data_IF_447101931089
#
_entry.id   IF_447101931089
#
_cell.length_a   1.000
_cell.length_b   1.000
_cell.length_c   1.000
_cell.angle_alpha   90.00
_cell.angle_beta   90.00
_cell.angle_gamma   90.00
#
_symmetry.space_group_name_H-M   'P 1'
#
loop_
_entity.id
_entity.type
_entity.pdbx_description
1 polymer ?
#
# COMPACT_ATOMS: atom_id res chain seq x y z
N UNK A 1 19.34 3.64 -26.21
CA UNK A 1 19.53 3.98 -24.89
C UNK A 1 19.24 5.26 -24.68
N UNK A 2 18.20 5.31 -23.46
CA UNK A 2 18.10 6.49 -22.81
C UNK A 2 19.27 6.42 -21.76
N UNK A 3 19.53 7.30 -21.70
CA UNK A 3 20.40 8.07 -20.37
C UNK A 3 19.38 8.31 -19.13
N UNK A 4 19.81 7.80 -18.01
CA UNK A 4 19.46 7.91 -16.88
C UNK A 4 20.67 8.91 -16.29
N UNK A 5 20.25 10.52 -16.31
CA UNK A 5 20.48 11.18 -15.65
C UNK A 5 20.58 11.20 -13.73
N UNK A 6 21.37 11.71 -13.15
CA UNK A 6 21.53 11.34 -11.69
C UNK A 6 19.77 12.27 -11.30
N UNK A 7 18.96 12.02 -10.49
CA UNK A 7 17.73 12.56 -10.21
C UNK A 7 18.57 13.59 -8.74
N UNK A 8 17.99 14.68 -9.10
CA UNK A 8 18.25 15.58 -7.94
C UNK A 8 17.55 15.60 -6.57
N UNK A 9 17.74 16.14 -5.24
CA UNK A 9 17.29 16.31 -4.40
C UNK A 9 15.66 16.76 -4.60
N UNK A 10 16.10 18.08 -5.56
CA UNK A 10 14.22 18.59 -5.46
C UNK A 10 13.49 17.47 -6.58
N UNK A 11 13.96 16.90 -7.21
CA UNK A 11 13.24 15.82 -8.22
C UNK A 11 12.51 14.55 -7.27
N UNK A 12 12.41 14.62 -6.13
CA UNK A 12 12.15 13.57 -4.97
C UNK A 12 10.47 14.22 -4.63
N UNK A 13 10.49 15.50 -4.64
CA UNK A 13 9.38 15.85 -4.42
C UNK A 13 8.66 15.69 -5.23
N UNK A 14 8.33 15.56 -7.16
CA UNK A 14 7.67 14.94 -8.11
C UNK A 14 7.73 13.49 -8.17
N UNK A 15 8.67 13.06 -7.20
CA UNK A 15 8.97 10.96 -7.50
C UNK A 15 7.86 10.94 -6.52
N UNK A 16 7.92 11.26 -5.07
CA UNK A 16 6.52 11.08 -4.07
C UNK A 16 5.38 11.25 -4.52
N UNK A 17 4.88 12.29 -5.14
CA UNK A 17 3.87 12.80 -5.17
C UNK A 17 3.20 11.98 -6.80
N UNK A 18 4.36 11.23 -7.08
CA UNK A 18 3.93 10.35 -8.26
C UNK A 18 3.92 9.04 -7.58
N UNK A 19 2.62 8.22 -7.56
CA UNK A 19 2.68 6.60 -7.33
C UNK A 19 4.00 5.82 -8.03
N UNK A 20 4.58 6.25 -8.79
CA UNK A 20 5.63 5.54 -9.83
C UNK A 20 6.65 5.44 -8.50
N UNK A 21 6.93 6.15 -7.46
CA UNK A 21 8.32 6.16 -6.48
C UNK A 21 7.60 4.70 -5.76
N UNK A 22 6.36 4.55 -4.85
CA UNK A 22 5.84 3.55 -4.25
C UNK A 22 5.89 2.19 -5.26
N UNK A 23 5.74 2.45 -6.45
CA UNK A 23 5.48 1.52 -7.73
C UNK A 23 6.83 1.02 -7.83
N UNK A 24 7.86 1.49 -8.12
CA UNK A 24 9.15 1.48 -8.32
C UNK A 24 10.24 0.81 -6.75
N UNK A 25 9.71 0.79 -5.76
CA UNK A 25 10.23 0.70 -4.38
C UNK A 25 9.63 -0.94 -4.21
N UNK A 26 8.23 -1.17 -5.01
CA UNK A 26 7.40 -2.25 -4.55
C UNK A 26 6.76 -2.16 -2.92
N UNK A 27 6.67 -1.15 -2.66
CA UNK A 27 6.15 -1.04 -1.21
C UNK A 27 4.84 -1.41 -1.18
N UNK A 28 4.05 -0.69 -2.43
CA UNK A 28 2.27 -1.47 -1.96
C UNK A 28 2.19 -2.50 -2.61
N UNK A 29 1.73 -3.77 -1.75
CA UNK A 29 1.62 -5.03 -2.42
C UNK A 29 0.52 -5.24 -3.74
N UNK A 30 0.84 -6.11 -4.69
CA UNK A 30 -0.34 -6.26 -5.57
C UNK A 30 -1.55 -6.55 -5.54
N UNK A 31 -2.05 -7.17 -4.48
CA UNK A 31 -3.36 -6.85 -3.70
C UNK A 31 -4.18 -5.75 -3.73
N UNK A 32 -3.39 -4.56 -3.32
CA UNK A 32 -4.07 -3.37 -2.86
C UNK A 32 -4.02 -2.41 -4.03
N UNK A 33 -5.02 -2.27 -4.89
CA UNK A 33 -5.36 -1.67 -6.29
C UNK A 33 -5.86 -0.58 -6.30
N UNK A 34 -6.29 -0.49 -5.23
CA UNK A 34 -7.36 1.14 -4.92
C UNK A 34 -6.24 2.47 -4.91
N UNK A 35 -6.82 3.44 -5.50
CA UNK A 35 -6.30 4.74 -5.97
C UNK A 35 -4.79 4.56 -6.78
N UNK A 36 -4.35 3.48 -7.17
CA UNK A 36 -2.89 3.49 -8.13
C UNK A 36 -3.27 3.37 -9.52
N UNK A 37 -2.53 4.06 -10.57
CA UNK A 37 -2.49 4.02 -11.68
C UNK A 37 -2.66 2.56 -12.38
N UNK A 38 -3.40 2.78 -13.26
CA UNK A 38 -3.47 1.58 -14.14
C UNK A 38 -4.16 0.35 -13.35
N UNK A 39 -4.95 0.56 -12.30
CA UNK A 39 -5.65 -0.53 -11.21
C UNK A 39 -6.93 -0.07 -11.05
N UNK A 40 -7.90 -0.74 -11.09
CA UNK A 40 -8.88 -0.72 -11.22
C UNK A 40 -9.61 -2.67 -10.35
N UNK A 41 -11.19 -1.50 -9.75
CA UNK A 41 -11.74 -2.66 -9.27
C UNK A 41 -12.47 -3.81 -9.38
N UNK A 42 -11.95 -3.86 -10.98
CA UNK A 42 -12.65 -4.47 -12.29
C UNK A 42 -11.21 -5.67 -11.82
N UNK A 43 -10.03 -5.42 -12.06
CA UNK A 43 -8.76 -6.66 -11.42
C UNK A 43 -9.08 -6.80 -10.69
N UNK A 44 -9.42 -6.54 -9.34
CA UNK A 44 -9.39 -7.70 -8.25
C UNK A 44 -10.73 -8.38 -8.41
N UNK A 45 -12.10 -8.01 -8.82
CA UNK A 45 -12.95 -8.21 -8.90
C UNK A 45 -12.61 -10.29 -10.24
N UNK A 46 -11.89 -9.41 -10.92
CA UNK A 46 -11.43 -10.44 -12.07
C UNK A 46 -10.99 -12.02 -11.23
N UNK A 47 -9.69 -11.57 -10.42
CA UNK A 47 -9.07 -12.07 -9.68
C UNK A 47 -10.14 -13.02 -8.43
N UNK A 48 -10.90 -12.45 -8.36
CA UNK A 48 -11.56 -13.01 -7.03
C UNK A 48 -12.55 -13.93 -7.87
N UNK A 49 -13.44 -14.13 -9.23
CA UNK A 49 -14.06 -14.79 -10.06
C UNK A 49 -13.14 -16.02 -10.32
N UNK A 50 -11.95 -15.61 -11.00
CA UNK A 50 -10.94 -16.39 -11.32
C UNK A 50 -10.57 -17.70 -10.35
N UNK A 51 -10.54 -17.12 -8.79
CA UNK A 51 -10.40 -18.06 -7.83
C UNK A 51 -11.28 -19.13 -7.40
N UNK A 52 -12.84 -18.50 -7.85
CA UNK A 52 -14.05 -18.93 -7.41
C UNK A 52 -14.56 -20.12 -8.43
N UNK A 53 -13.99 -19.82 -10.04
CA UNK A 53 -13.96 -20.75 -11.12
C UNK A 53 -13.35 -21.66 -10.92
N UNK A 54 -12.27 -21.82 -10.45
CA UNK A 54 -10.66 -22.59 -10.02
C UNK A 54 -11.28 -23.73 -9.05
N UNK A 55 -12.13 -23.10 -7.74
CA UNK A 55 -12.52 -23.80 -6.79
C UNK A 55 -13.74 -24.61 -7.08
N UNK A 56 -15.12 -24.33 -7.96
CA UNK A 56 -15.61 -25.41 -8.79
C UNK A 56 -14.69 -25.77 -9.43
N UNK A 57 -14.20 -26.18 -10.39
CA UNK A 57 -13.21 -27.01 -11.14
C UNK A 57 -12.94 -28.16 -9.60
N UNK A 58 -11.85 -27.82 -8.96
CA UNK A 58 -11.90 -28.45 -8.42
C UNK A 58 -12.08 -29.29 -7.12
N UNK A 59 -13.54 -28.57 -7.31
CA UNK A 59 -14.43 -29.05 -5.98
C UNK A 59 -13.77 -28.73 -4.70
N UNK A 60 -13.52 -27.77 -4.51
CA UNK A 60 -12.95 -27.82 -3.29
C UNK A 60 -14.02 -26.48 -3.10
N UNK A 61 -14.12 -25.78 -1.86
CA UNK A 61 -15.01 -25.23 -0.53
C UNK A 61 -14.09 -23.82 -0.73
N UNK A 62 -14.54 -22.67 -0.90
CA UNK A 62 -13.97 -21.17 -0.72
C UNK A 62 -14.59 -20.39 -0.06
N UNK A 63 -14.10 -19.80 0.86
CA UNK A 63 -14.68 -18.89 1.29
C UNK A 63 -14.21 -17.60 1.14
N UNK A 64 -14.81 -16.50 1.34
CA UNK A 64 -14.81 -14.86 0.95
C UNK A 64 -15.07 -14.24 2.49
N UNK A 65 -14.45 -13.28 2.90
CA UNK A 65 -14.27 -12.48 3.94
C UNK A 65 -14.32 -10.99 3.46
N UNK A 66 -15.52 -10.40 3.39
CA UNK A 66 -15.57 -9.00 3.06
C UNK A 66 -15.44 -7.98 4.71
N UNK A 67 -14.14 -7.33 4.58
CA UNK A 67 -14.07 -6.31 5.73
C UNK A 67 -14.24 -5.11 5.12
N UNK A 68 -14.98 -4.08 6.01
CA UNK A 68 -15.18 -2.55 5.17
C UNK A 68 -14.64 -2.16 6.77
N UNK A 69 -13.61 -1.06 6.44
CA UNK A 69 -13.00 -0.36 7.16
C UNK A 69 -14.44 0.91 7.60
N UNK A 70 -14.80 0.94 8.69
CA UNK A 70 -15.63 2.39 9.11
C UNK A 70 -14.31 3.56 9.33
N UNK A 71 -15.06 4.15 8.26
CA UNK A 71 -14.00 5.66 8.39
C UNK A 71 -12.63 6.24 8.55
N UNK A 72 -12.47 5.22 7.04
CA UNK A 72 -11.09 4.81 7.32
C UNK A 72 -9.84 5.62 6.69
N UNK A 73 -10.15 7.20 6.34
CA UNK A 73 -9.23 8.10 6.42
C UNK A 73 -9.37 8.53 7.62
N UNK A 74 -10.78 8.99 8.33
CA UNK A 74 -10.95 9.91 9.28
C UNK A 74 -9.74 8.99 10.68
N UNK A 75 -9.85 7.91 10.55
CA UNK A 75 -9.64 6.82 11.99
C UNK A 75 -7.54 6.87 11.66
N UNK A 76 -7.18 7.57 10.82
CA UNK A 76 -5.51 7.25 10.45
C UNK A 76 -4.57 8.02 11.55
N UNK A 77 -3.82 6.98 12.48
CA UNK A 77 -3.32 7.45 13.27
C UNK A 77 -1.85 8.63 12.82
N UNK A 78 -1.91 9.84 12.94
CA UNK A 78 -0.88 10.84 12.34
C UNK A 78 0.76 10.28 12.23
N UNK A 79 0.63 9.58 14.38
CA UNK A 79 1.84 9.68 14.59
C UNK A 79 2.57 8.81 13.82
N UNK A 80 1.72 7.37 14.11
CA UNK A 80 2.03 6.40 13.74
C UNK A 80 2.02 6.54 11.79
N UNK A 81 0.96 6.96 11.23
CA UNK A 81 1.70 7.48 9.91
C UNK A 81 2.72 8.06 9.84
N UNK A 82 3.51 8.89 10.41
CA UNK A 82 4.51 9.20 9.90
C UNK A 82 6.04 8.67 10.29
N UNK A 83 5.67 7.41 11.36
CA UNK A 83 6.78 6.63 11.34
C UNK A 83 7.10 5.32 10.72
N UNK A 84 5.86 5.37 10.12
CA UNK A 84 5.66 4.39 8.77
C UNK A 84 6.21 5.07 7.75
N UNK A 85 6.08 6.01 7.00
CA UNK A 85 6.85 7.04 6.52
C UNK A 85 7.90 6.79 6.48
N UNK A 86 8.30 7.60 7.69
CA UNK A 86 10.30 7.31 7.49
C UNK A 86 10.74 6.01 7.90
N UNK A 87 10.02 4.81 8.08
CA UNK A 87 10.33 3.43 7.33
C UNK A 87 10.77 2.93 6.20
N UNK A 88 9.16 3.52 5.63
CA UNK A 88 9.61 3.19 4.07
C UNK A 88 10.60 4.35 3.60
N UNK A 89 11.40 4.94 4.49
CA UNK A 89 12.39 6.15 3.39
C UNK A 89 12.18 7.75 3.08
N UNK A 90 11.01 7.96 3.48
CA UNK A 90 10.64 9.20 2.90
C UNK A 90 11.56 10.50 3.51
N UNK A 91 12.06 11.08 3.02
CA UNK A 91 13.10 12.05 3.49
C UNK A 91 12.69 12.53 4.58
N UNK A 92 13.28 13.33 5.25
CA UNK A 92 13.14 14.13 6.66
C UNK A 92 12.27 15.79 6.25
N UNK A 93 13.11 16.32 5.28
CA UNK A 93 12.41 17.46 4.71
C UNK A 93 10.95 17.18 4.06
N UNK A 94 10.88 16.34 3.33
CA UNK A 94 9.46 16.01 2.73
C UNK A 94 8.64 15.41 3.89
N UNK A 95 8.77 14.78 5.09
CA UNK A 95 7.93 14.33 5.93
C UNK A 95 7.64 15.54 6.36
N UNK A 96 8.05 16.50 6.96
CA UNK A 96 8.08 17.80 7.54
C UNK A 96 7.23 18.46 6.60
N UNK A 97 6.86 18.57 5.48
CA UNK A 97 5.88 19.17 4.41
C UNK A 97 4.81 18.52 4.54
N UNK A 98 4.81 17.09 4.66
CA UNK A 98 3.92 16.13 4.41
C UNK A 98 2.97 16.58 5.86
N UNK A 99 3.82 16.60 6.68
CA UNK A 99 2.96 16.89 8.41
C UNK A 99 2.34 18.11 9.04
N UNK A 100 2.72 19.40 8.45
CA UNK A 100 2.37 20.18 8.33
C UNK A 100 1.22 20.68 7.21
N UNK A 101 0.84 19.46 6.28
CA UNK A 101 -0.56 19.55 5.79
C UNK A 101 -1.45 19.13 6.72
N UNK A 102 -1.13 18.74 7.70
CA UNK A 102 -2.13 17.87 8.74
C UNK A 102 -1.50 18.86 9.46
N UNK A 103 -1.01 19.02 10.16
CA UNK A 103 -0.97 19.88 11.41
C UNK A 103 -1.70 21.19 12.01
N UNK A 104 -2.62 21.48 12.72
CA UNK A 104 -3.18 22.60 13.35
C UNK A 104 -4.62 22.68 12.60
N UNK A 105 -5.14 21.17 11.88
CA UNK A 105 -5.99 21.24 11.52
C UNK A 105 -7.66 21.22 12.13
N UNK A 106 -8.41 22.09 12.29
CA UNK A 106 -9.53 22.90 12.68
C UNK A 106 -10.59 22.18 11.69
N UNK A 107 -11.86 21.94 12.45
CA UNK A 107 -13.37 21.45 11.76
C UNK A 107 -14.38 22.58 12.21
N UNK A 108 -15.64 22.79 11.88
CA UNK A 108 -16.88 22.92 12.47
C UNK A 108 -18.09 22.35 11.52
N UNK A 109 -19.11 22.09 12.07
CA UNK A 109 -20.23 21.29 11.45
C UNK A 109 -21.17 22.61 10.92
N UNK A 110 -21.06 21.99 9.64
CA UNK A 110 -22.76 23.02 9.44
C UNK A 110 -23.98 22.62 9.21
N UNK A 111 -24.84 22.63 10.13
CA UNK A 111 -26.07 22.02 10.75
C UNK A 111 -26.88 22.84 9.30
N UNK A 112 -28.14 22.06 9.36
CA UNK A 112 -29.11 22.12 7.58
C UNK A 112 -29.89 23.58 8.14
N UNK A 113 -30.00 23.92 9.22
CA UNK A 113 -30.76 25.60 9.50
C UNK A 113 -29.57 26.30 8.57
N UNK A 114 -28.02 25.84 8.47
CA UNK A 114 -27.45 27.16 7.88
C UNK A 114 -26.36 27.38 9.16
N UNK A 115 -26.03 27.34 10.68
CA UNK A 115 -25.52 27.55 11.35
C UNK A 115 -24.27 26.59 11.50
N UNK A 116 -23.06 27.03 12.27
CA UNK A 116 -22.19 25.98 12.25
C UNK A 116 -21.83 26.22 13.38
N UNK A 117 -21.07 25.38 14.12
CA UNK A 117 -20.74 24.76 15.26
C UNK A 117 -19.26 25.57 15.84
N UNK A 118 -19.16 25.31 17.05
CA UNK A 118 -17.47 25.74 17.11
C UNK A 118 -16.58 24.97 16.66
N UNK A 119 -15.44 26.02 16.41
CA UNK A 119 -14.16 25.13 15.87
C UNK A 119 -13.53 24.48 16.60
N UNK A 120 -13.70 23.22 16.36
CA UNK A 120 -12.83 21.69 17.40
C UNK A 120 -11.60 21.80 16.41
N UNK A 121 -10.39 21.19 16.93
CA UNK A 121 -9.24 20.70 16.80
C UNK A 121 -9.36 19.07 15.75
N UNK A 122 -8.81 18.84 14.86
CA UNK A 122 -8.92 17.52 14.37
C UNK A 122 -7.50 16.70 14.28
N UNK A 123 -7.73 16.19 15.45
CA UNK A 123 -6.29 15.30 16.00
C UNK A 123 -6.26 14.08 14.89
N UNK A 124 -6.98 13.36 14.62
CA UNK A 124 -6.71 12.22 13.81
C UNK A 124 -7.05 12.68 12.17
N UNK A 125 -6.55 11.26 11.86
CA UNK A 125 -7.35 11.63 10.17
C UNK A 125 -6.56 11.95 9.11
N UNK A 126 -6.47 11.76 8.05
CA UNK A 126 -5.98 12.63 6.95
C UNK A 126 -7.13 13.94 5.99
N UNK A 127 -6.20 14.62 5.82
CA UNK A 127 -7.18 15.80 5.38
C UNK A 127 -8.26 15.27 4.68
N UNK A 128 -9.40 15.83 4.58
CA UNK A 128 -10.56 15.45 3.29
C UNK A 128 -10.07 16.27 2.32
N UNK A 129 -9.86 16.22 0.68
CA UNK A 129 -9.94 16.78 -0.49
C UNK A 129 -8.48 17.08 -0.47
N UNK A 130 -7.65 16.25 0.13
CA UNK A 130 -6.09 16.39 -0.54
C UNK A 130 -5.87 15.55 -1.13
N UNK A 131 -5.14 15.71 -2.34
CA UNK A 131 -4.49 14.63 -3.49
C UNK A 131 -3.48 13.56 -2.81
N UNK A 132 -3.00 13.82 -1.70
CA UNK A 132 -2.01 13.03 -1.04
C UNK A 132 -2.50 12.35 -0.43
N UNK A 133 -4.05 12.61 0.45
CA UNK A 133 -4.69 11.45 1.66
C UNK A 133 -4.38 10.43 1.01
N UNK A 134 -5.21 9.80 -0.14
CA UNK A 134 -5.18 8.24 -0.89
C UNK A 134 -3.59 7.64 -0.78
N UNK A 135 -2.44 8.36 -1.25
CA UNK A 135 -1.87 7.46 -1.22
C UNK A 135 -1.35 7.61 0.30
N UNK A 136 -1.11 8.35 1.40
CA UNK A 136 -0.64 8.49 2.88
C UNK A 136 -1.55 7.30 3.04
N UNK A 137 -3.14 6.80 2.86
CA UNK A 137 -4.01 6.23 3.44
C UNK A 137 -3.03 4.68 2.73
N UNK A 138 -2.79 3.93 1.37
CA UNK A 138 -2.74 3.17 0.81
C UNK A 138 -1.19 3.03 1.51
N UNK A 139 -0.27 3.72 1.77
CA UNK A 139 0.77 3.36 2.37
C UNK A 139 0.73 2.80 4.27
N UNK A 140 0.20 3.75 4.86
CA UNK A 140 0.05 3.27 5.81
C UNK A 140 -0.94 1.88 6.49
N UNK A 141 -1.77 1.00 4.81
CA UNK A 141 -2.30 0.12 5.19
C UNK A 141 -1.74 -0.69 4.77
N UNK A 142 -0.66 -0.54 3.64
CA UNK A 142 0.47 -1.19 3.07
C UNK A 142 1.50 -1.86 4.50
N UNK A 143 1.42 -0.88 5.63
CA UNK A 143 2.45 -1.53 7.05
C UNK A 143 1.53 -2.14 7.42
N UNK A 144 0.03 -1.93 7.89
CA UNK A 144 -0.72 -2.96 8.48
C UNK A 144 -0.51 -4.03 8.60
N UNK A 145 -0.69 -4.08 6.70
CA UNK A 145 -0.96 -5.75 5.87
C UNK A 145 0.15 -6.32 6.49
N UNK A 146 1.62 -5.61 5.95
CA UNK A 146 3.23 -6.59 6.45
C UNK A 146 2.88 -6.87 7.68
N UNK A 147 2.35 -6.07 8.78
CA UNK A 147 2.12 -6.17 10.14
C UNK A 147 1.68 -7.72 10.62
N UNK A 148 0.57 -7.50 9.88
CA UNK A 148 -0.71 -8.69 10.56
C UNK A 148 -0.47 -9.67 9.07
N UNK A 149 -0.07 -9.72 8.01
CA UNK A 149 0.66 -11.29 7.29
C UNK A 149 2.01 -11.69 8.24
N UNK A 150 2.83 -10.53 8.83
CA UNK A 150 4.02 -11.14 9.51
C UNK A 150 3.19 -11.88 10.74
N UNK A 151 2.58 -11.11 11.58
CA UNK A 151 1.63 -12.22 12.25
C UNK A 151 1.19 -13.34 12.26
N UNK A 152 0.36 -13.18 11.07
CA UNK A 152 -0.76 -14.56 10.89
C UNK A 152 0.81 -15.76 10.54
N UNK A 153 1.54 -15.30 9.82
CA UNK A 153 2.85 -16.44 9.36
C UNK A 153 3.65 -17.17 10.43
N UNK A 154 3.66 -16.44 12.24
CA UNK A 154 4.00 -17.22 13.21
C UNK A 154 3.02 -18.06 14.16
N UNK A 155 1.95 -18.22 13.54
CA UNK A 155 0.35 -19.12 13.63
C UNK A 155 0.71 -20.35 12.55
N UNK A 156 1.62 -21.46 13.17
CA UNK A 156 1.32 -22.93 12.63
C UNK A 156 0.16 -23.43 12.43
N UNK A 157 -1.39 -22.94 13.21
CA UNK A 157 -2.60 -23.29 12.12
C UNK A 157 -3.02 -22.54 11.14
N UNK A 158 -2.60 -21.22 11.05
CA UNK A 158 -2.85 -20.56 10.04
C UNK A 158 -2.10 -20.94 8.61
N UNK A 159 -0.67 -20.75 9.26
CA UNK A 159 0.44 -22.02 7.61
C UNK A 159 0.57 -23.01 7.72
N UNK A 160 0.04 -23.63 7.88
CA UNK A 160 -0.58 -25.04 7.43
C UNK A 160 -1.46 -25.61 6.28
N UNK A 161 -2.26 -24.56 6.10
CA UNK A 161 -3.67 -24.24 5.41
C UNK A 161 -3.28 -23.23 4.12
N UNK A 162 -2.19 -22.32 4.03
CA UNK A 162 -1.75 -20.98 3.40
C UNK A 162 -1.47 -21.89 1.95
N UNK A 163 -2.21 -21.38 1.00
CA UNK A 163 -1.51 -21.35 -0.62
C UNK A 163 -1.01 -20.51 -0.89
N UNK A 164 0.52 -20.59 -0.78
CA UNK A 164 1.58 -19.17 -1.11
C UNK A 164 1.33 -19.48 -2.91
N UNK A 165 0.22 -18.08 -3.19
CA UNK A 165 0.61 -18.58 -4.89
C UNK A 165 2.34 -17.75 -5.16
N UNK A 166 2.96 -18.31 -5.55
CA UNK A 166 4.16 -17.76 -6.29
C UNK A 166 3.80 -17.42 -7.53
N UNK A 167 4.24 -16.24 -8.03
CA UNK A 167 4.48 -15.43 -9.21
C UNK A 167 5.71 -16.78 -9.95
N UNK A 168 5.36 -17.64 -10.35
CA UNK A 168 6.06 -18.45 -11.11
C UNK A 168 5.18 -18.79 -12.37
N UNK A 169 5.42 -17.80 -13.47
CA UNK A 169 4.65 -17.59 -14.86
C UNK A 169 5.96 -18.32 -15.41
N UNK A 170 5.27 -20.08 -15.83
CA UNK A 170 6.56 -20.43 -16.52
C UNK A 170 5.87 -19.94 -17.74
N UNK A 171 6.85 -19.59 -18.64
CA UNK A 171 6.58 -19.15 -20.09
C UNK A 171 6.74 -20.83 -20.89
N UNK A 172 6.51 -21.77 -21.16
CA UNK A 172 6.40 -22.65 -22.14
C UNK A 172 6.81 -22.83 -23.60
N UNK A 173 7.92 -21.53 -23.19
CA UNK A 173 8.69 -21.42 -24.84
C UNK A 173 10.02 -22.47 -24.86
N UNK A 174 9.88 -22.47 -26.33
CA UNK A 174 11.44 -23.36 -26.64
C UNK A 174 12.29 -23.10 -26.26
N UNK A 175 13.55 -24.23 -26.08
CA UNK A 175 15.33 -23.96 -25.55
C UNK A 175 15.61 -23.41 -26.58
N UNK A 176 15.99 -21.83 -26.29
CA UNK A 176 17.63 -21.47 -26.81
C UNK A 176 18.48 -20.94 -25.67
N UNK A 177 19.54 -21.78 -25.73
CA UNK A 177 20.97 -21.59 -25.05
C UNK A 177 21.40 -20.17 -24.67
N UNK A 178 21.60 -19.97 -23.20
CA UNK A 178 22.61 -19.12 -23.16
C UNK A 178 22.82 -19.01 -21.38
N UNK A 179 23.82 -18.69 -20.79
CA UNK A 179 24.41 -18.65 -19.34
C UNK A 179 24.03 -17.45 -18.79
N UNK A 180 23.71 -17.36 -17.79
CA UNK A 180 23.47 -16.23 -17.40
C UNK A 180 22.91 -15.58 -16.19
N UNK A 181 23.61 -15.15 -15.50
CA UNK A 181 23.55 -14.87 -13.85
C UNK A 181 22.41 -14.98 -13.36
N UNK A 182 21.43 -15.56 -12.29
CA UNK A 182 20.18 -15.40 -11.54
C UNK A 182 20.77 -13.85 -10.80
N UNK A 183 20.07 -12.96 -10.95
CA UNK A 183 19.82 -11.49 -10.13
C UNK A 183 18.44 -12.03 -9.25
N UNK A 184 18.88 -12.08 -7.83
CA UNK A 184 17.32 -11.88 -6.92
C UNK A 184 17.24 -10.78 -6.97
N UNK A 185 16.16 -9.95 -7.27
CA UNK A 185 15.49 -9.01 -6.61
C UNK A 185 14.63 -8.57 -5.55
N UNK A 186 14.04 -9.76 -4.99
CA UNK A 186 13.62 -9.92 -4.27
C UNK A 186 13.79 -9.78 -2.39
N UNK A 187 15.21 -10.06 -2.53
CA UNK A 187 16.09 -9.98 -1.42
C UNK A 187 16.04 -8.44 -0.77
N UNK A 188 15.56 -7.13 -1.40
CA UNK A 188 16.22 -6.09 -0.90
C UNK A 188 14.71 -5.10 0.03
N UNK A 189 13.71 -6.02 -0.57
CA UNK A 189 12.04 -5.09 0.19
C UNK A 189 12.39 -5.87 2.03
N UNK A 190 12.42 -7.05 2.26
CA UNK A 190 12.65 -7.73 2.86
C UNK A 190 13.72 -7.49 4.05
N UNK A 191 14.94 -6.88 3.56
CA UNK A 191 15.87 -6.14 4.07
C UNK A 191 15.40 -5.14 4.78
N UNK A 192 14.96 -3.96 3.97
CA UNK A 192 14.12 -3.02 4.11
C UNK A 192 12.97 -2.65 5.70
N UNK A 193 12.62 -3.53 5.71
CA UNK A 193 11.73 -3.92 7.36
C UNK A 193 11.93 -5.12 8.07
N UNK A 194 12.76 -4.89 9.36
CA UNK A 194 12.73 -5.93 10.62
C UNK A 194 11.58 -4.81 11.42
N UNK A 195 10.81 -5.78 11.92
CA UNK A 195 9.59 -5.09 13.02
C UNK A 195 10.26 -5.10 13.96
N UNK A 196 11.56 -5.66 14.74
CA UNK A 196 11.66 -5.58 16.06
C UNK A 196 12.99 -4.56 15.81
N UNK A 197 13.99 -3.50 15.44
CA UNK A 197 14.38 -2.83 15.16
C UNK A 197 13.82 -1.54 15.49
#
# INVERSE_FOLDING_TARGET
MANRKAVGPDDLLAELINFSWTEIKGILPEEQSGFRPHRSTLDMLFTIQRLHELAKKESTAVFACFVALTTANDSVDRDLLWDVLRRFGVPPKMLAVIRHFHEGMRARVRTDDGQYSEWFDVGQGLRQGCNLAPLLFNLFFAAMLMVAVAEFDKDPKVTADMVKIGTQVEYTGKKGRSTGKKTTAVTDAEALWNPLR
#
